data_IF_524710421425
#
_entry.id   IF_524710421425
#
_cell.length_a   1.000
_cell.length_b   1.000
_cell.length_c   1.000
_cell.angle_alpha   90.00
_cell.angle_beta   90.00
_cell.angle_gamma   90.00
#
_symmetry.space_group_name_H-M   'P 1'
#
loop_
_entity.id
_entity.type
_entity.pdbx_description
1 polymer ?
#
# COMPACT_ATOMS: atom_id res chain seq x y z
N UNK A 1 13.43 -20.25 -4.51
CA UNK A 1 13.07 -18.93 -5.20
C UNK A 1 14.90 -17.85 -4.88
N UNK A 2 14.67 -16.79 -5.88
CA UNK A 2 15.89 -16.29 -5.28
C UNK A 2 15.15 -14.95 -4.96
N UNK A 3 15.81 -13.86 -4.19
CA UNK A 3 15.44 -12.61 -4.14
C UNK A 3 16.81 -11.64 -4.21
N UNK A 4 16.39 -10.73 -4.72
CA UNK A 4 17.56 -10.15 -5.22
C UNK A 4 17.75 -8.85 -3.88
N UNK A 5 18.30 -9.38 -3.16
CA UNK A 5 19.01 -8.61 -2.11
C UNK A 5 19.50 -7.15 -1.79
N UNK A 6 20.29 -6.59 -3.29
CA UNK A 6 21.16 -5.27 -3.47
C UNK A 6 21.16 -5.27 -4.64
N UNK A 7 20.62 -3.88 -4.90
CA UNK A 7 20.73 -3.99 -6.41
C UNK A 7 21.51 -2.25 -6.52
N UNK A 8 22.63 -2.27 -7.34
CA UNK A 8 23.27 -1.12 -7.53
C UNK A 8 23.91 -1.12 -8.99
N UNK A 9 24.11 0.05 -9.64
CA UNK A 9 24.83 0.18 -11.09
C UNK A 9 25.47 -0.93 -11.77
N UNK A 10 26.44 -1.62 -10.80
CA UNK A 10 27.41 -2.25 -11.44
C UNK A 10 27.32 -4.05 -10.03
N UNK A 11 26.49 -3.95 -9.54
CA UNK A 11 26.12 -5.08 -8.48
C UNK A 11 24.15 -5.70 -8.25
N UNK A 12 24.50 -6.81 -8.34
CA UNK A 12 23.28 -7.46 -8.20
C UNK A 12 23.54 -8.37 -7.57
N UNK A 13 23.09 -8.48 -5.68
CA UNK A 13 23.21 -9.46 -4.87
C UNK A 13 21.57 -10.38 -4.88
N UNK A 14 22.02 -11.63 -5.11
CA UNK A 14 20.76 -12.32 -5.72
C UNK A 14 20.88 -13.49 -4.34
N UNK A 15 19.94 -13.87 -3.53
CA UNK A 15 20.23 -15.07 -2.03
C UNK A 15 19.29 -15.81 -2.60
N UNK A 16 19.74 -16.81 -2.35
CA UNK A 16 18.57 -17.91 -2.72
C UNK A 16 18.19 -18.47 -1.62
N UNK A 17 16.50 -18.48 -1.76
CA UNK A 17 15.20 -18.87 -0.75
C UNK A 17 15.14 -20.44 -0.78
N UNK A 18 16.76 -21.01 0.38
CA UNK A 18 16.30 -22.47 0.47
C UNK A 18 15.07 -22.74 1.91
N UNK A 19 15.02 -22.29 2.37
CA UNK A 19 14.35 -22.78 3.30
C UNK A 19 13.48 -21.03 4.30
N UNK A 20 12.22 -20.73 3.53
CA UNK A 20 11.37 -19.61 3.75
C UNK A 20 11.48 -19.83 5.07
N UNK A 21 11.63 -18.73 6.07
CA UNK A 21 12.03 -19.02 7.72
C UNK A 21 10.66 -18.27 8.30
N UNK A 22 9.86 -18.16 9.23
CA UNK A 22 8.81 -17.37 9.70
C UNK A 22 8.98 -16.15 9.72
N UNK A 23 10.77 -15.73 10.06
CA UNK A 23 11.43 -14.82 10.23
C UNK A 23 11.85 -13.66 8.95
N UNK A 24 12.42 -14.38 8.17
CA UNK A 24 12.19 -13.88 6.47
C UNK A 24 10.75 -13.54 6.01
N UNK A 25 9.71 -14.09 6.29
CA UNK A 25 8.78 -13.89 5.60
C UNK A 25 8.26 -12.48 6.46
N UNK A 26 8.24 -12.40 7.81
CA UNK A 26 8.03 -11.23 8.82
C UNK A 26 8.38 -10.60 8.54
N UNK A 27 10.10 -10.05 8.02
CA UNK A 27 10.80 -8.99 8.02
C UNK A 27 10.65 -8.23 6.24
N UNK A 28 10.00 -9.70 5.25
CA UNK A 28 9.69 -9.22 4.08
C UNK A 28 8.32 -8.58 4.16
N UNK A 29 7.56 -9.08 4.69
CA UNK A 29 5.86 -8.32 4.96
C UNK A 29 6.24 -6.86 5.51
N UNK A 30 6.98 -6.53 6.88
CA UNK A 30 7.23 -5.31 7.06
C UNK A 30 7.91 -4.21 6.33
N UNK A 31 8.45 -5.07 5.01
CA UNK A 31 9.42 -4.23 4.22
C UNK A 31 8.30 -3.52 2.73
N UNK A 32 7.09 -4.93 3.08
CA UNK A 32 5.96 -4.51 1.92
C UNK A 32 5.45 -3.17 2.71
N UNK A 33 4.60 -3.13 3.58
CA UNK A 33 4.41 -2.03 4.78
C UNK A 33 5.20 -0.69 4.60
N UNK A 34 5.87 -1.15 5.07
CA UNK A 34 7.07 0.73 4.87
C UNK A 34 7.02 1.07 3.29
N UNK A 35 7.12 0.10 2.55
CA UNK A 35 7.47 0.44 1.23
C UNK A 35 5.75 1.07 0.31
N UNK A 36 5.14 0.79 0.96
CA UNK A 36 3.36 1.05 0.48
C UNK A 36 3.57 2.18 1.49
N UNK A 37 4.02 2.33 2.39
CA UNK A 37 3.54 3.81 3.30
C UNK A 37 4.27 4.75 2.48
N UNK A 38 5.48 4.59 1.96
CA UNK A 38 6.69 5.45 1.49
C UNK A 38 5.85 5.94 0.10
N UNK A 39 5.65 5.30 -0.82
CA UNK A 39 4.51 5.58 -1.79
C UNK A 39 3.67 5.82 -1.23
N UNK A 40 2.67 5.96 -0.56
CA UNK A 40 1.52 7.34 -0.36
C UNK A 40 2.55 8.39 0.07
N UNK A 41 3.07 8.86 0.80
CA UNK A 41 3.99 9.68 1.42
C UNK A 41 4.52 10.55 -0.04
N UNK A 42 4.94 9.46 -0.90
CA UNK A 42 5.67 10.16 -2.13
C UNK A 42 4.65 10.78 -2.87
N UNK A 43 3.54 9.81 -3.12
CA UNK A 43 2.14 10.58 -3.91
C UNK A 43 1.65 11.73 -3.11
N UNK A 44 1.44 12.13 -2.09
CA UNK A 44 1.16 13.33 -0.90
C UNK A 44 1.88 14.46 -1.36
N UNK A 45 3.05 14.36 -1.12
CA UNK A 45 3.83 15.14 -1.24
C UNK A 45 3.93 15.64 -2.89
N UNK A 46 4.52 14.82 -3.81
CA UNK A 46 4.10 15.34 -5.05
C UNK A 46 3.12 16.06 -5.60
N UNK A 47 1.62 15.85 -5.10
CA UNK A 47 0.77 16.41 -5.09
C UNK A 47 0.96 18.23 -4.22
N UNK A 48 0.99 18.20 -3.45
CA UNK A 48 1.38 18.93 -2.36
C UNK A 48 2.73 20.00 -2.87
N UNK A 49 3.78 19.48 -3.22
CA UNK A 49 4.49 20.31 -4.02
C UNK A 49 4.66 20.22 -5.42
N UNK A 50 3.49 19.60 -5.47
CA UNK A 50 3.20 19.91 -7.34
C UNK A 50 4.27 19.07 -8.11
N UNK A 51 5.21 18.58 -7.33
CA UNK A 51 6.22 17.75 -7.65
C UNK A 51 6.34 16.45 -8.91
N UNK A 52 6.08 16.20 -10.13
CA UNK A 52 6.02 14.94 -10.39
C UNK A 52 7.06 14.44 -10.36
N UNK A 53 8.49 14.43 -10.15
CA UNK A 53 9.69 13.14 -9.80
C UNK A 53 9.17 12.54 -8.46
N UNK A 54 8.68 13.09 -7.79
CA UNK A 54 7.93 12.48 -6.29
C UNK A 54 6.68 11.46 -7.18
N UNK A 55 6.09 11.80 -8.05
CA UNK A 55 5.35 10.79 -8.64
C UNK A 55 5.78 9.92 -9.40
N UNK A 56 6.22 9.95 -10.25
CA UNK A 56 7.32 9.25 -10.80
C UNK A 56 7.73 8.17 -9.60
N UNK A 57 8.63 8.53 -8.78
CA UNK A 57 9.28 7.65 -7.91
C UNK A 57 7.85 6.59 -7.42
N UNK A 58 6.96 6.81 -7.30
CA UNK A 58 5.58 6.72 -6.63
C UNK A 58 5.26 5.63 -7.39
N UNK A 59 5.25 5.66 -8.76
CA UNK A 59 4.54 4.77 -9.86
C UNK A 59 5.95 3.75 -10.03
N UNK A 60 6.93 3.86 -9.88
CA UNK A 60 8.14 2.86 -9.80
C UNK A 60 8.02 1.73 -8.97
N UNK A 61 7.62 2.20 -7.63
CA UNK A 61 7.29 2.19 -6.51
C UNK A 61 7.19 0.63 -6.49
N UNK A 62 6.00 0.86 -7.44
CA UNK A 62 4.65 -0.32 -7.08
C UNK A 62 5.50 -1.44 -7.68
N UNK A 63 6.10 -1.53 -8.86
CA UNK A 63 6.77 -2.50 -9.60
C UNK A 63 7.84 -3.44 -8.05
N UNK A 64 8.59 -3.01 -7.11
CA UNK A 64 9.54 -3.13 -6.21
C UNK A 64 8.03 -3.85 -5.25
N UNK A 65 7.06 -3.21 -4.95
CA UNK A 65 5.91 -3.45 -3.73
C UNK A 65 5.02 -5.15 -4.27
N UNK A 66 4.77 -5.09 -5.77
CA UNK A 66 4.39 -6.22 -6.43
C UNK A 66 5.32 -7.30 -6.68
N UNK A 67 6.87 -7.24 -6.78
CA UNK A 67 7.50 -8.05 -6.71
C UNK A 67 7.67 -8.76 -4.59
N UNK A 68 7.90 -7.66 -3.96
CA UNK A 68 7.62 -8.55 -2.56
C UNK A 68 6.45 -9.03 -2.04
N UNK A 69 5.75 -8.38 -2.76
CA UNK A 69 4.16 -9.48 -2.62
C UNK A 69 4.01 -10.47 -3.23
N UNK A 70 4.53 -10.79 -4.16
CA UNK A 70 4.63 -12.17 -5.03
C UNK A 70 5.35 -13.01 -3.87
N UNK A 71 6.50 -12.42 -3.67
CA UNK A 71 7.57 -13.59 -3.01
C UNK A 71 7.01 -14.22 -1.83
N UNK A 72 6.11 -13.08 -1.02
CA UNK A 72 5.53 -13.31 0.59
C UNK A 72 3.91 -14.15 -0.18
N UNK A 73 3.63 -14.24 -1.13
CA UNK A 73 2.79 -15.40 -1.50
C UNK A 73 3.25 -16.58 -1.82
N UNK A 74 4.42 -16.56 -2.71
CA UNK A 74 5.48 -17.66 -2.94
C UNK A 74 5.81 -18.37 -1.63
N UNK A 75 6.44 -17.39 -0.22
CA UNK A 75 6.78 -18.10 1.06
C UNK A 75 5.16 -18.92 1.25
N UNK A 76 4.36 -18.34 1.48
CA UNK A 76 2.88 -19.36 1.82
C UNK A 76 2.64 -20.17 1.24
N UNK A 77 3.13 -20.53 -0.13
CA UNK A 77 2.15 -21.70 -0.79
C UNK A 77 3.00 -22.87 -0.94
N UNK A 78 4.51 -22.59 0.06
CA UNK A 78 5.61 -23.60 -0.27
C UNK A 78 5.43 -24.67 0.95
N UNK A 79 4.68 -23.95 1.77
CA UNK A 79 4.13 -24.67 3.12
C UNK A 79 5.04 -25.25 3.97
N UNK A 80 6.20 -24.23 4.01
CA UNK A 80 7.52 -24.17 5.11
C UNK A 80 6.91 -23.22 6.16
N UNK A 81 5.69 -22.40 6.17
CA UNK A 81 5.66 -20.97 6.67
C UNK A 81 4.51 -22.13 8.32
N UNK A 82 5.19 -22.47 8.95
CA UNK A 82 4.87 -23.03 10.11
C UNK A 82 3.48 -21.79 11.24
N UNK A 83 4.03 -20.98 11.56
CA UNK A 83 2.89 -20.26 12.28
C UNK A 83 1.54 -19.96 12.38
N UNK A 84 1.43 -19.80 10.58
CA UNK A 84 0.39 -19.64 10.54
C UNK A 84 -0.66 -20.36 9.93
N UNK A 85 -1.63 -20.63 10.95
CA UNK A 85 -2.94 -21.70 10.28
C UNK A 85 -3.78 -20.87 9.90
N UNK A 86 -3.55 -19.39 9.00
CA UNK A 86 -4.50 -18.90 8.46
C UNK A 86 -3.55 -18.67 7.25
N UNK A 87 -3.04 -19.70 6.35
CA UNK A 87 -2.48 -18.94 4.67
C UNK A 87 -3.19 -18.19 4.05
N UNK A 88 -4.72 -18.79 3.93
CA UNK A 88 -5.55 -18.05 3.17
C UNK A 88 -6.05 -16.58 3.39
N UNK A 89 -5.66 -16.24 5.17
CA UNK A 89 -6.02 -14.70 5.14
C UNK A 89 -4.85 -14.21 5.07
N UNK A 90 -3.13 -14.80 5.10
CA UNK A 90 -2.59 -13.81 4.93
C UNK A 90 -2.01 -13.57 3.41
N UNK A 91 -2.86 -14.39 2.31
CA UNK A 91 -3.26 -14.23 1.31
C UNK A 91 -3.74 -13.36 0.50
N UNK A 92 -4.92 -13.40 1.37
CA UNK A 92 -5.80 -12.18 0.88
C UNK A 92 -5.68 -10.59 1.62
N UNK A 93 -4.42 -10.51 2.46
CA UNK A 93 -3.97 -9.40 2.91
C UNK A 93 -2.61 -9.40 1.90
N UNK A 94 -1.91 -10.03 1.28
CA UNK A 94 -1.46 -9.46 0.11
C UNK A 94 -1.83 -9.02 -0.92
N UNK A 95 -3.39 -9.39 -1.52
CA UNK A 95 -4.13 -9.07 -2.63
C UNK A 95 -4.48 -7.72 -2.26
N UNK A 96 -4.66 -7.75 -1.06
CA UNK A 96 -5.57 -6.16 -0.71
C UNK A 96 -4.52 -4.87 -0.46
N UNK A 97 -3.20 -5.35 -0.12
CA UNK A 97 -2.09 -4.65 -0.44
C UNK A 97 -1.87 -4.45 -1.60
N UNK A 98 -1.68 -5.20 -1.84
CA UNK A 98 -1.20 -5.26 -3.70
C UNK A 98 -2.54 -3.93 -4.40
N UNK A 99 -3.72 -4.33 -4.44
CA UNK A 99 -4.61 -3.42 -4.73
C UNK A 99 -4.61 -2.34 -4.29
N UNK A 100 -3.99 -2.05 -3.29
CA UNK A 100 -3.48 -0.80 -2.72
C UNK A 100 -2.47 0.14 -3.24
N UNK A 101 -1.57 -0.63 -3.29
CA UNK A 101 -0.62 0.27 -4.08
C UNK A 101 -1.01 0.20 -5.51
N UNK A 102 -1.83 -0.44 -5.94
CA UNK A 102 -2.22 -0.62 -7.59
C UNK A 102 -3.61 1.42 -7.34
N UNK A 103 -3.83 1.15 -6.51
CA UNK A 103 -4.65 2.91 -6.81
C UNK A 103 -4.03 3.61 -6.05
N UNK A 104 -2.95 3.63 -5.53
CA UNK A 104 -1.72 4.82 -5.36
C UNK A 104 -1.01 4.71 -6.68
N UNK A 105 -1.01 4.55 -7.28
CA UNK A 105 0.06 4.51 -8.54
C UNK A 105 -1.10 5.10 -9.65
N UNK A 106 -2.11 4.54 -9.94
CA UNK A 106 -3.26 5.30 -10.79
C UNK A 106 -3.69 6.63 -10.39
N UNK A 107 -3.65 6.66 -8.64
CA UNK A 107 -4.02 8.51 -8.55
C UNK A 107 -2.26 9.27 -8.77
N UNK A 108 -1.30 8.57 -8.99
CA UNK A 108 0.08 9.23 -9.38
C UNK A 108 -0.19 9.65 -10.89
N UNK A 109 -0.80 8.57 -11.55
CA UNK A 109 -0.44 8.54 -13.06
C UNK A 109 -1.45 9.46 -13.46
N UNK A 110 -2.74 9.83 -12.48
CA UNK A 110 -3.82 10.85 -13.09
C UNK A 110 -3.30 12.45 -12.62
N UNK A 111 -3.08 12.16 -11.66
CA UNK A 111 -2.59 13.34 -11.61
C UNK A 111 -1.65 14.24 -11.90
N UNK A 112 -0.40 13.58 -12.97
CA UNK A 112 0.80 13.54 -13.54
C UNK A 112 0.36 14.03 -14.81
N UNK A 113 -0.91 13.39 -15.06
CA UNK A 113 -1.71 13.24 -16.51
C UNK A 113 -2.85 14.61 -16.81
N UNK A 114 -3.40 14.74 -15.57
CA UNK A 114 -4.54 15.83 -15.34
C UNK A 114 -4.61 17.42 -14.80
N UNK A 115 -3.14 17.04 -13.89
CA UNK A 115 -3.08 18.08 -13.27
C UNK A 115 -4.18 19.08 -12.56
N UNK A 116 -5.04 17.76 -11.81
CA UNK A 116 -6.47 18.69 -11.50
C UNK A 116 -5.59 19.74 -10.15
N UNK A 117 -6.88 20.87 -9.92
CA UNK A 117 -6.83 21.76 -8.45
C UNK A 117 -7.70 20.91 -7.31
N UNK A 118 -6.70 19.84 -6.66
CA UNK A 118 -7.12 19.27 -5.42
C UNK A 118 -7.11 20.28 -4.34
N UNK A 119 -8.52 20.29 -3.45
CA UNK A 119 -8.82 20.69 -2.27
C UNK A 119 -8.97 19.58 -1.21
N UNK A 120 -10.08 19.44 -1.30
CA UNK A 120 -11.00 18.48 -0.58
C UNK A 120 -10.22 17.20 -0.47
N UNK A 121 -10.39 16.92 -1.89
CA UNK A 121 -9.41 15.44 -2.38
C UNK A 121 -8.20 15.36 -1.46
N UNK A 122 -7.22 16.15 -1.67
CA UNK A 122 -5.86 16.33 -0.86
C UNK A 122 -6.30 15.91 0.77
N UNK A 123 -6.88 16.55 1.41
CA UNK A 123 -7.40 15.89 2.62
C UNK A 123 -7.97 14.96 2.57
N UNK A 124 -8.96 14.53 2.16
CA UNK A 124 -9.31 12.93 2.00
C UNK A 124 -7.69 11.78 1.80
N UNK A 125 -7.22 12.09 0.83
CA UNK A 125 -5.77 11.57 0.64
C UNK A 125 -4.67 11.64 1.89
N UNK A 126 -4.63 12.60 2.80
CA UNK A 126 -3.96 12.72 4.00
C UNK A 126 -4.80 11.79 4.88
N UNK A 127 -5.86 11.30 4.97
CA UNK A 127 -6.99 10.96 6.07
C UNK A 127 -6.87 9.26 5.51
N UNK A 128 -6.48 9.07 4.27
CA UNK A 128 -6.30 7.75 4.04
C UNK A 128 -4.91 7.21 4.16
N UNK A 129 -3.50 8.25 3.99
CA UNK A 129 -2.56 7.94 4.38
C UNK A 129 -2.14 7.50 6.03
N UNK A 130 -3.11 8.15 6.70
CA UNK A 130 -2.69 8.40 8.01
C UNK A 130 -3.28 6.97 8.39
N UNK A 131 -4.50 6.50 7.93
CA UNK A 131 -5.18 5.34 7.88
C UNK A 131 -4.65 3.95 7.85
N UNK A 132 -3.92 4.12 6.83
CA UNK A 132 -2.77 3.13 6.60
C UNK A 132 -1.96 3.05 7.69
N UNK A 133 -1.09 4.21 7.98
CA UNK A 133 -0.27 4.24 9.43
C UNK A 133 -0.93 3.47 10.73
N UNK A 134 -2.05 3.89 11.00
CA UNK A 134 -3.27 2.82 11.81
C UNK A 134 -3.08 2.06 11.34
N UNK A 135 -3.68 1.60 10.86
CA UNK A 135 -3.75 -0.16 10.60
C UNK A 135 -2.33 -0.92 10.32
N UNK A 136 -1.13 -0.86 10.07
CA UNK A 136 0.08 -1.24 10.35
C UNK A 136 0.27 -1.20 12.00
N UNK A 137 0.24 -0.27 12.50
CA UNK A 137 0.03 -0.55 13.97
C UNK A 137 -0.78 -1.09 14.50
N UNK A 138 -2.14 -1.30 14.03
CA UNK A 138 -3.21 -2.30 14.45
C UNK A 138 -2.80 -3.84 14.44
N UNK A 139 -1.81 -4.15 13.06
CA UNK A 139 -1.21 -4.97 12.23
C UNK A 139 -0.39 -5.90 13.37
N UNK A 140 0.60 -4.84 13.82
CA UNK A 140 2.00 -5.52 14.75
C UNK A 140 1.34 -5.28 16.19
N UNK A 141 0.89 -4.04 16.43
CA UNK A 141 0.45 -3.76 17.91
C UNK A 141 -1.08 -3.92 18.62
N UNK A 142 -1.32 -4.96 17.78
CA UNK A 142 -2.71 -5.53 18.16
C UNK A 142 -3.93 -5.10 19.99
N UNK A 143 -4.27 -3.38 19.29
CA UNK A 143 -5.44 -3.67 20.72
C UNK A 143 -7.15 -3.17 20.79
N UNK A 144 -7.57 -3.61 21.16
CA UNK A 144 -9.13 -3.56 20.96
C UNK A 144 -9.91 -1.85 21.39
N UNK A 145 -9.19 -1.29 21.83
CA UNK A 145 -9.45 0.04 21.34
C UNK A 145 -9.14 1.32 20.17
N UNK A 146 -7.74 0.58 19.79
CA UNK A 146 -7.27 0.83 18.68
C UNK A 146 -8.27 0.42 17.41
N UNK A 147 -8.53 -0.79 17.53
CA UNK A 147 -9.39 -1.51 15.98
C UNK A 147 -10.41 -0.82 16.00
N UNK A 148 -11.32 -0.62 17.45
CA UNK A 148 -12.39 0.48 17.17
C UNK A 148 -12.27 1.68 16.07
N UNK A 149 -11.64 2.44 16.89
CA UNK A 149 -11.16 3.83 16.26
C UNK A 149 -10.43 3.50 14.53
N UNK A 150 -9.95 2.77 14.34
CA UNK A 150 -9.75 2.49 13.25
C UNK A 150 -10.70 1.92 12.09
N UNK A 151 -11.62 1.03 12.52
CA UNK A 151 -12.83 0.86 11.94
C UNK A 151 -13.76 1.91 11.60
N UNK A 152 -13.53 2.89 12.91
CA UNK A 152 -14.75 4.11 13.09
C UNK A 152 -14.19 4.65 11.91
N UNK A 153 -12.86 5.23 11.79
CA UNK A 153 -11.64 6.48 11.27
C UNK A 153 -12.28 5.78 8.90
N UNK A 154 -12.28 4.59 9.21
CA UNK A 154 -12.08 3.82 7.54
C UNK A 154 -13.53 4.22 7.06
N UNK A 155 -14.62 3.89 8.25
CA UNK A 155 -15.76 3.96 7.84
C UNK A 155 -16.59 5.42 7.38
N UNK A 156 -15.80 6.16 8.36
CA UNK A 156 -16.12 7.76 7.84
C UNK A 156 -15.34 8.06 7.05
N UNK A 157 -13.92 8.04 6.38
CA UNK A 157 -13.44 8.07 5.61
C UNK A 157 -14.23 7.98 4.12
N UNK A 158 -14.61 6.05 4.23
CA UNK A 158 -15.55 5.72 3.15
C UNK A 158 -17.06 6.53 3.05
N UNK A 159 -17.30 6.57 3.87
CA UNK A 159 -18.76 7.65 3.66
C UNK A 159 -18.04 9.13 3.32
N UNK A 160 -17.27 9.87 3.64
CA UNK A 160 -16.75 10.83 3.33
C UNK A 160 -16.67 10.85 1.30
N UNK A 161 -16.22 10.07 1.14
CA UNK A 161 -15.87 9.77 -0.46
C UNK A 161 -16.96 9.33 -1.07
N UNK A 162 -18.14 8.62 -0.57
CA UNK A 162 -19.23 8.71 -1.26
C UNK A 162 -20.21 9.91 -1.26
N UNK A 163 -20.20 10.80 -0.47
CA UNK A 163 -20.78 12.46 -0.47
C UNK A 163 -19.96 13.02 -1.52
N UNK A 164 -18.75 12.84 -1.80
CA UNK A 164 -18.35 13.57 -2.92
C UNK A 164 -18.53 13.04 -4.19
N UNK A 165 -18.83 11.64 -4.20
CA UNK A 165 -19.41 11.00 -5.87
C UNK A 165 -20.50 12.16 -6.36
N UNK A 166 -21.45 12.64 -5.08
CA UNK A 166 -22.84 13.09 -6.05
C UNK A 166 -21.87 14.60 -5.73
N UNK A 167 -20.54 15.08 -5.80
CA UNK A 167 -20.53 16.41 -6.66
C UNK A 167 -19.82 16.61 -7.62
N UNK A 168 -19.81 17.52 -8.89
CA UNK A 168 -18.99 17.61 -9.47
C UNK A 168 -17.28 17.03 -10.02
N UNK A 169 -17.31 16.45 -8.66
CA UNK A 169 -15.70 15.52 -8.77
C UNK A 169 -15.36 14.87 -9.85
N UNK A 170 -14.17 14.73 -10.60
CA UNK A 170 -13.55 13.65 -11.23
C UNK A 170 -13.68 12.18 -10.28
N UNK A 171 -15.10 11.71 -11.54
CA UNK A 171 -15.47 10.18 -10.95
C UNK A 171 -13.79 8.98 -10.56
N UNK A 172 -13.15 9.39 -11.44
CA UNK A 172 -12.24 8.43 -11.49
C UNK A 172 -10.82 8.36 -10.16
N UNK A 173 -10.64 9.53 -9.91
CA UNK A 173 -10.08 9.68 -8.71
C UNK A 173 -10.71 9.18 -7.43
N UNK A 174 -12.33 9.21 -7.52
CA UNK A 174 -12.67 9.81 -6.34
C UNK A 174 -12.98 7.86 -6.15
N UNK A 175 -13.15 7.13 -7.33
CA UNK A 175 -13.56 5.74 -7.64
C UNK A 175 -12.00 5.37 -6.74
N UNK A 176 -10.86 5.47 -7.14
CA UNK A 176 -9.68 5.19 -6.46
C UNK A 176 -9.58 5.24 -5.24
N UNK A 177 -9.39 6.74 -4.82
CA UNK A 177 -9.42 6.41 -3.23
C UNK A 177 -10.34 5.92 -2.48
N UNK A 178 -11.59 5.79 -3.03
CA UNK A 178 -12.61 4.92 -2.38
C UNK A 178 -11.90 3.26 -2.63
N UNK A 179 -11.57 3.08 -3.26
CA UNK A 179 -10.75 1.47 -3.39
C UNK A 179 -10.46 1.35 -2.73
N UNK A 180 -8.86 2.51 -2.30
CA UNK A 180 -7.27 2.30 -1.75
C UNK A 180 -8.49 1.94 -0.19
N UNK A 181 -9.37 3.17 0.44
CA UNK A 181 -10.14 2.41 1.61
C UNK A 181 -11.01 1.30 1.76
N UNK A 182 -11.43 0.62 0.89
CA UNK A 182 -12.44 -0.29 0.44
C UNK A 182 -11.73 -2.16 0.79
N UNK A 183 -10.37 -2.00 0.40
CA UNK A 183 -9.55 -2.86 0.04
C UNK A 183 -8.69 -3.31 1.59
#
# INVERSE_FOLDING_TARGET
>A
GLEVVKLEKNLCLIKQISSASSEEFNNLFRRVFSSIGSMQESVLEGIKMKDTELLKEAVEQDKVNNNMLALCKYMLNIRKYSPYRNTTYMCCLCEALQNLADEHKLIAEYIMKKKPKLKDELKSYEKTVELFKQFYDLYYNYDKQNFIEVTINAKNLRNGFYLLFNTKFDQRLLYSLTSAVTN
#
